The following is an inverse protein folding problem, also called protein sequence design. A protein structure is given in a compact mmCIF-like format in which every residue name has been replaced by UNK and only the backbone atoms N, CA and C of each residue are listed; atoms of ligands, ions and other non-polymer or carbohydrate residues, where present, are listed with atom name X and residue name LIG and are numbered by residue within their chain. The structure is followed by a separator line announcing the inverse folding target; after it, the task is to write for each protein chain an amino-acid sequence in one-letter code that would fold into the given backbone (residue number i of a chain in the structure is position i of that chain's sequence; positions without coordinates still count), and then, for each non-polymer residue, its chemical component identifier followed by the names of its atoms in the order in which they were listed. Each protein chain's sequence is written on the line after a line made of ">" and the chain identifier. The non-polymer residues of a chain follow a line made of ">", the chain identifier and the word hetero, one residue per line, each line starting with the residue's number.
data_IF_122761336227
#
_entry.id   IF_122761336227
#
_cell.length_a   1.000
_cell.length_b   1.000
_cell.length_c   1.000
_cell.angle_alpha   90.00
_cell.angle_beta   90.00
_cell.angle_gamma   90.00
#
_symmetry.space_group_name_H-M   'P 1'
#
loop_
_entity.id
_entity.type
_entity.pdbx_description
1 polymer ?
#
# COMPACT_ATOMS: atom_id res chain seq x y z
N UNK A 1 -2.53 -7.79 -0.25
CA UNK A 1 -1.69 -8.74 0.29
C UNK A 1 -2.38 -9.80 1.65
N UNK A 2 -2.07 -11.08 1.08
CA UNK A 2 -3.05 -11.99 1.97
C UNK A 2 -2.89 -11.62 3.72
N UNK A 3 -3.39 -11.69 4.31
CA UNK A 3 -3.84 -11.80 5.65
C UNK A 3 -3.68 -13.20 6.09
N UNK A 4 -3.62 -14.36 5.40
CA UNK A 4 -3.38 -15.72 5.85
C UNK A 4 -1.50 -16.10 7.02
N UNK A 5 -1.74 -16.19 7.34
CA UNK A 5 0.30 -17.08 7.81
C UNK A 5 0.64 -17.78 6.42
N UNK A 6 1.64 -17.74 6.59
CA UNK A 6 2.07 -19.09 5.53
C UNK A 6 1.37 -20.41 5.91
N UNK A 7 0.99 -20.52 7.21
CA UNK A 7 0.29 -22.06 7.68
C UNK A 7 -1.45 -21.61 7.43
N UNK A 8 -1.78 -21.02 7.44
CA UNK A 8 -3.33 -20.74 7.06
C UNK A 8 -3.90 -20.68 8.27
N UNK A 9 -3.52 -19.77 9.26
CA UNK A 9 -4.69 -19.84 10.57
C UNK A 9 -4.45 -18.13 10.95
N UNK A 10 -5.48 -17.85 11.21
CA UNK A 10 -5.59 -16.23 11.77
C UNK A 10 -4.67 -15.76 12.86
N UNK A 11 -4.10 -14.98 12.64
CA UNK A 11 -3.44 -13.86 13.76
C UNK A 11 -3.83 -14.05 15.21
N UNK A 12 -5.41 -14.09 14.76
CA UNK A 12 -6.48 -12.52 15.81
C UNK A 12 -7.70 -13.59 16.24
N UNK A 13 -8.42 -13.45 17.01
CA UNK A 13 -9.80 -13.81 17.45
C UNK A 13 -10.40 -13.38 16.85
N UNK A 14 -10.58 -11.95 16.70
CA UNK A 14 -11.40 -11.20 15.79
C UNK A 14 -11.65 -11.52 14.64
N UNK A 15 -12.71 -11.03 14.02
CA UNK A 15 -13.58 -11.29 12.92
C UNK A 15 -13.49 -9.92 12.05
N UNK A 16 -12.78 -8.79 12.28
CA UNK A 16 -12.97 -8.01 11.63
C UNK A 16 -12.56 -7.98 10.07
N UNK A 17 -13.09 -7.12 9.62
CA UNK A 17 -12.56 -7.69 7.56
C UNK A 17 -12.47 -6.50 7.15
N UNK A 18 -12.28 -6.13 5.73
CA UNK A 18 -12.20 -5.50 4.49
C UNK A 18 -13.09 -5.80 3.54
N UNK A 19 -14.39 -5.31 3.65
CA UNK A 19 -15.20 -5.45 2.98
C UNK A 19 -14.95 -4.14 1.27
N UNK A 20 -15.34 -4.55 0.12
CA UNK A 20 -15.01 -3.94 -1.00
C UNK A 20 -16.41 -3.68 -1.54
N UNK A 21 -16.25 -2.02 -1.58
CA UNK A 21 -17.46 -1.43 -2.30
C UNK A 21 -17.31 -1.37 -3.39
N UNK A 22 -17.86 -1.97 -4.89
CA UNK A 22 -17.86 -1.67 -5.77
C UNK A 22 -18.00 -0.55 -6.62
N UNK A 23 -18.60 0.02 -6.10
CA UNK A 23 -18.73 1.78 -6.66
C UNK A 23 -19.36 2.72 -5.41
N UNK A 24 -18.21 3.11 -4.78
CA UNK A 24 -18.59 4.62 -3.83
C UNK A 24 -18.72 5.56 -4.19
N UNK A 25 -19.31 6.16 -3.61
CA UNK A 25 -19.60 7.70 -4.36
C UNK A 25 -19.56 8.34 -2.32
N UNK A 26 -19.19 9.95 -2.61
CA UNK A 26 -19.53 10.30 -1.49
C UNK A 26 -20.33 11.47 -1.97
N UNK A 27 -21.56 11.62 -0.47
CA UNK A 27 -23.28 12.66 -0.33
C UNK A 27 -22.88 13.40 0.52
N UNK A 28 -23.49 14.58 -0.20
CA UNK A 28 -23.64 15.83 0.38
C UNK A 28 -24.84 15.81 1.08
N UNK A 29 -25.00 16.35 2.37
CA UNK A 29 -26.54 16.58 2.73
C UNK A 29 -26.80 18.05 2.48
N UNK A 30 -27.97 18.11 1.61
CA UNK A 30 -28.61 19.41 1.09
C UNK A 30 -29.39 19.94 2.40
N UNK A 31 -29.47 20.91 3.08
CA UNK A 31 -29.84 21.34 4.47
C UNK A 31 -31.11 21.80 3.60
N UNK A 32 -32.19 21.11 3.88
CA UNK A 32 -33.33 21.41 3.94
C UNK A 32 -34.04 22.39 4.18
N UNK A 33 -34.57 23.52 3.25
CA UNK A 33 -34.78 25.12 3.79
C UNK A 33 -36.06 25.73 4.79
N UNK A 34 -36.95 24.66 4.45
CA UNK A 34 -38.24 25.00 5.39
C UNK A 34 -38.76 23.64 6.66
N UNK A 35 -38.18 22.34 5.95
CA UNK A 35 -38.81 21.33 7.06
C UNK A 35 -37.37 20.15 7.25
N UNK A 36 -37.45 20.10 9.03
CA UNK A 36 -36.43 19.17 9.18
C UNK A 36 -36.50 17.80 8.49
N UNK A 37 -37.49 17.06 8.11
CA UNK A 37 -37.64 16.22 7.73
C UNK A 37 -37.43 15.69 5.97
N UNK A 38 -36.80 16.95 5.28
CA UNK A 38 -36.87 16.80 3.89
C UNK A 38 -35.21 17.14 3.36
N UNK A 39 -34.25 16.48 4.64
CA UNK A 39 -32.75 16.13 4.38
C UNK A 39 -32.44 15.12 3.07
N UNK A 40 -32.13 15.45 2.03
CA UNK A 40 -31.79 14.77 0.82
C UNK A 40 -30.16 14.81 0.65
N UNK A 41 -29.82 13.47 0.55
CA UNK A 41 -28.44 13.46 0.23
C UNK A 41 -28.39 13.34 -1.39
N UNK A 42 -27.33 14.09 -1.77
CA UNK A 42 -26.98 14.42 -3.18
C UNK A 42 -25.81 14.02 -3.79
N UNK A 43 -25.40 13.54 -4.59
CA UNK A 43 -24.62 12.38 -4.95
C UNK A 43 -23.41 14.03 -5.11
N UNK A 44 -22.23 13.64 -4.14
CA UNK A 44 -20.47 14.83 -4.40
C UNK A 44 -19.38 13.97 -4.78
N UNK A 45 -19.00 14.63 -6.08
CA UNK A 45 -18.14 14.28 -6.77
C UNK A 45 -18.05 12.94 -7.35
N UNK A 46 -16.67 12.26 -7.65
CA UNK A 46 -16.46 11.19 -8.41
C UNK A 46 -16.98 9.83 -8.04
N UNK A 47 -17.48 8.69 -8.86
CA UNK A 47 -17.40 7.41 -8.53
C UNK A 47 -15.98 6.69 -8.09
N UNK A 48 -15.87 5.67 -7.01
CA UNK A 48 -14.47 5.22 -6.61
C UNK A 48 -15.00 3.97 -6.76
N UNK A 49 -13.68 3.10 -7.63
CA UNK A 49 -14.41 1.69 -8.04
C UNK A 49 -13.54 0.91 -6.75
N UNK A 50 -14.16 0.12 -6.55
CA UNK A 50 -13.57 -1.27 -5.24
C UNK A 50 -12.93 -0.44 -3.99
N UNK A 51 -13.53 0.45 -3.82
CA UNK A 51 -13.21 1.22 -1.94
C UNK A 51 -13.61 0.45 -1.50
N UNK A 52 -12.48 0.14 -0.53
CA UNK A 52 -11.96 -0.73 1.03
C UNK A 52 -13.12 -0.12 2.48
N UNK A 53 -13.34 -0.68 2.64
CA UNK A 53 -14.31 -0.38 4.17
C UNK A 53 -14.11 -1.57 5.34
N UNK A 54 -13.89 -0.79 6.70
CA UNK A 54 -13.24 -1.75 7.34
C UNK A 54 -14.75 -2.21 8.27
N UNK A 55 -14.94 -3.19 8.22
CA UNK A 55 -16.30 -3.75 9.52
C UNK A 55 -15.27 -4.22 10.50
N UNK A 56 -15.80 -3.97 11.79
CA UNK A 56 -15.43 -4.58 13.19
C UNK A 56 -15.71 -5.96 13.30
N UNK A 57 -15.18 -6.89 14.33
CA UNK A 57 -15.76 -8.16 15.10
C UNK A 57 -16.92 -8.43 15.11
N UNK A 58 -17.76 -7.56 15.34
CA UNK A 58 -19.44 -7.10 15.20
C UNK A 58 -20.18 -6.98 14.86
N UNK A 59 -19.82 -6.84 13.52
CA UNK A 59 -20.27 -6.78 12.43
C UNK A 59 -20.43 -5.04 11.92
N UNK A 60 -20.17 -3.86 12.88
CA UNK A 60 -20.77 -2.92 12.46
C UNK A 60 -19.06 -2.14 11.65
N UNK A 61 -19.36 -0.76 11.39
CA UNK A 61 -17.98 -0.41 10.23
C UNK A 61 -17.41 0.06 11.34
N UNK A 62 -16.26 0.46 11.42
CA UNK A 62 -15.05 0.85 12.09
C UNK A 62 -14.81 2.34 11.83
N UNK A 63 -16.14 2.90 12.64
CA UNK A 63 -16.21 4.80 12.29
C UNK A 63 -14.89 5.37 12.52
N UNK A 64 -13.61 5.19 12.98
CA UNK A 64 -12.43 5.80 12.86
C UNK A 64 -11.19 5.48 11.74
N UNK A 65 -11.49 4.17 11.52
CA UNK A 65 -10.53 4.07 10.06
C UNK A 65 -10.95 4.38 8.91
N UNK A 66 -12.62 4.11 9.09
CA UNK A 66 -13.34 4.75 7.87
C UNK A 66 -13.30 6.06 7.63
N UNK A 67 -13.38 6.69 8.45
CA UNK A 67 -13.31 8.50 8.17
C UNK A 67 -12.16 8.50 8.09
N UNK A 68 -10.66 7.67 8.54
CA UNK A 68 -9.61 8.51 8.28
C UNK A 68 -9.55 7.93 6.18
N UNK A 69 -10.12 6.72 6.08
CA UNK A 69 -10.22 6.44 4.54
C UNK A 69 -10.78 7.13 3.98
N UNK A 70 -11.62 8.16 4.29
CA UNK A 70 -12.50 9.38 3.24
C UNK A 70 -11.77 10.33 3.10
N UNK A 71 -11.28 10.78 4.58
CA UNK A 71 -10.03 12.24 4.69
C UNK A 71 -8.69 11.63 3.66
N UNK A 72 -8.64 10.62 3.97
CA UNK A 72 -7.16 10.09 2.73
C UNK A 72 -7.79 10.37 1.20
N UNK A 73 -8.92 10.35 1.12
CA UNK A 73 -9.61 10.05 -0.44
C UNK A 73 -9.80 11.84 -0.83
N UNK A 74 -10.45 12.13 0.00
CA UNK A 74 -10.76 13.75 -0.19
C UNK A 74 -9.49 14.60 -0.31
N UNK A 75 -8.26 13.89 0.04
CA UNK A 75 -6.76 14.79 -0.10
C UNK A 75 -5.97 14.20 -1.22
N UNK A 76 -6.71 12.87 -1.69
CA UNK A 76 -5.65 11.95 -3.39
C UNK A 76 -6.57 12.51 -4.16
N UNK A 77 -5.24 13.28 -5.39
CA UNK A 77 -5.44 13.40 -6.43
C UNK A 77 -6.10 12.85 -7.71
N UNK A 78 -5.37 11.47 -7.13
CA UNK A 78 -5.53 10.38 -7.71
C UNK A 78 -5.68 8.99 -7.60
N UNK A 79 -6.40 8.24 -7.64
CA UNK A 79 -7.46 6.96 -6.71
C UNK A 79 -6.49 6.28 -7.54
N UNK A 80 -5.87 5.36 -6.42
CA UNK A 80 -5.93 4.00 -6.73
C UNK A 80 -6.06 2.71 -5.82
N UNK A 81 -7.06 2.10 -6.32
CA UNK A 81 -7.60 1.03 -5.48
C UNK A 81 -6.66 0.50 -4.75
N UNK A 82 -5.26 -0.15 -5.08
CA UNK A 82 -4.62 -0.95 -4.91
C UNK A 82 -4.07 -0.64 -3.21
N UNK A 83 -3.41 0.51 -3.83
CA UNK A 83 -3.12 1.85 -2.43
C UNK A 83 -4.45 1.79 -1.43
N UNK A 84 -5.54 2.08 -1.36
CA UNK A 84 -6.37 2.05 -0.23
C UNK A 84 -6.87 0.50 0.03
N UNK A 85 -6.81 -0.29 -0.72
CA UNK A 85 -6.74 -1.71 -0.23
C UNK A 85 -5.29 -2.03 0.73
N UNK A 86 -4.54 -1.82 0.27
CA UNK A 86 -3.45 -1.89 1.19
C UNK A 86 -3.27 -1.15 2.77
N UNK A 87 -3.56 0.10 2.98
CA UNK A 87 -3.98 1.13 3.52
C UNK A 87 -5.21 0.25 4.42
N UNK A 88 -5.91 -0.30 3.94
CA UNK A 88 -7.24 -0.73 4.61
C UNK A 88 -7.13 -2.03 5.13
N UNK A 89 -5.91 -2.87 5.02
CA UNK A 89 -5.68 -4.22 5.19
C UNK A 89 -4.61 -4.07 6.67
N UNK A 90 -3.73 -3.09 6.09
CA UNK A 90 -2.78 -2.59 7.52
C UNK A 90 -3.76 -1.90 8.85
N UNK A 91 -4.85 -1.32 8.66
CA UNK A 91 -5.89 -0.75 9.48
C UNK A 91 -6.62 -1.74 10.08
N UNK A 92 -7.40 -2.88 9.04
CA UNK A 92 -7.84 -3.83 9.68
C UNK A 92 -7.22 -4.80 10.56
N UNK A 93 -5.58 -5.02 10.69
CA UNK A 93 -5.20 -5.68 11.00
C UNK A 93 -4.43 -5.10 12.89
N UNK A 94 -4.55 -3.77 12.64
CA UNK A 94 -4.70 -3.09 13.99
C UNK A 94 -6.43 -3.11 14.78
N UNK A 95 -7.32 -2.97 14.17
CA UNK A 95 -8.50 -3.29 14.55
C UNK A 95 -8.73 -4.46 15.41
N UNK A 96 -8.43 -5.42 14.15
CA UNK A 96 -8.12 -6.84 14.95
C UNK A 96 -7.55 -7.13 16.34
N UNK A 97 -6.32 -6.32 16.22
CA UNK A 97 -5.09 -6.68 17.88
C UNK A 97 -6.05 -5.83 18.83
N UNK A 98 -7.04 -4.15 18.36
CA UNK A 98 -7.43 -3.81 19.39
C UNK A 98 -8.63 -4.30 20.14
N UNK A 99 -9.46 -5.32 19.18
CA UNK A 99 -10.29 -6.02 19.59
C UNK A 99 -9.56 -7.19 20.55
N UNK A 100 -8.86 -8.08 20.06
CA UNK A 100 -8.63 -9.10 21.02
C UNK A 100 -7.64 -8.72 22.24
N UNK A 101 -6.96 -7.62 22.60
CA UNK A 101 -6.59 -6.59 23.73
C UNK A 101 -8.03 -5.86 24.21
N UNK A 102 -8.70 -5.47 23.74
CA UNK A 102 -10.36 -4.72 24.33
C UNK A 102 -8.71 -3.75 24.75
N UNK A 103 -8.70 -2.82 23.69
CA UNK A 103 -8.17 -1.39 23.96
C UNK A 103 -8.46 -0.80 22.86
N UNK A 104 -8.87 0.62 23.91
CA UNK A 104 -9.02 1.61 22.32
C UNK A 104 -7.83 2.55 22.04
N UNK A 105 -8.12 2.75 21.32
CA UNK A 105 -7.28 3.44 20.49
C UNK A 105 -6.92 4.71 20.59
N UNK A 106 -7.92 5.59 20.61
CA UNK A 106 -8.25 6.96 20.98
C UNK A 106 -8.22 7.24 22.47
N UNK A 107 -7.82 6.51 23.43
CA UNK A 107 -7.39 6.78 24.67
C UNK A 107 -5.77 7.09 24.58
N UNK A 108 -5.43 8.00 24.85
CA UNK A 108 -3.85 7.61 24.70
C UNK A 108 -3.50 8.56 26.28
N UNK A 109 -2.19 8.17 26.85
CA UNK A 109 -1.65 8.52 28.15
C UNK A 109 -0.15 8.86 28.24
N UNK A 110 0.22 8.99 29.22
CA UNK A 110 1.40 9.93 29.61
C UNK A 110 2.54 8.90 29.22
N UNK A 111 2.54 7.88 29.54
CA UNK A 111 3.45 6.90 29.68
C UNK A 111 2.77 5.87 28.23
N UNK A 112 3.64 6.15 27.26
CA UNK A 112 3.81 6.06 25.90
C UNK A 112 3.57 4.54 25.78
N UNK A 113 4.47 3.34 26.45
CA UNK A 113 4.10 1.98 26.61
C UNK A 113 2.62 1.27 26.83
N UNK A 114 2.28 2.29 27.19
CA UNK A 114 0.52 2.08 27.43
C UNK A 114 -0.50 2.01 26.28
N UNK A 115 -0.22 3.27 25.58
CA UNK A 115 -0.90 3.66 24.02
C UNK A 115 -0.93 2.23 23.40
N UNK A 116 -2.03 1.79 22.83
CA UNK A 116 -2.17 0.56 21.86
C UNK A 116 -1.27 0.79 20.79
N UNK A 117 -1.27 2.10 20.35
CA UNK A 117 0.50 2.19 18.93
C UNK A 117 1.14 1.24 19.62
N UNK A 118 2.17 1.56 20.77
CA UNK A 118 3.06 0.92 21.33
C UNK A 118 2.74 -0.37 21.63
N UNK A 119 1.90 -1.21 21.83
CA UNK A 119 1.11 -2.29 22.32
C UNK A 119 1.64 -3.38 21.06
N UNK A 120 1.11 -2.85 19.78
CA UNK A 120 0.75 -3.34 18.43
C UNK A 120 2.16 -2.83 18.34
N UNK A 121 3.34 -2.32 17.98
CA UNK A 121 4.21 -2.31 17.75
C UNK A 121 5.19 -3.56 17.85
N UNK A 122 5.16 -3.29 19.56
CA UNK A 122 5.49 -5.19 20.79
C UNK A 122 5.14 -6.41 19.61
N UNK A 123 3.61 -5.97 19.75
CA UNK A 123 2.99 -7.39 18.63
C UNK A 123 3.77 -7.89 17.36
N UNK A 124 3.92 -6.39 16.71
CA UNK A 124 4.08 -6.69 15.22
C UNK A 124 5.75 -7.25 15.04
N UNK A 125 6.96 -6.70 16.10
CA UNK A 125 8.05 -7.42 16.49
C UNK A 125 7.64 -8.71 17.07
N UNK A 126 6.77 -9.23 18.01
CA UNK A 126 6.95 -10.54 18.44
C UNK A 126 6.81 -11.35 17.10
N UNK A 127 5.60 -11.06 16.33
CA UNK A 127 4.85 -11.93 15.03
C UNK A 127 5.75 -11.92 13.68
N UNK A 128 7.13 -10.84 13.71
CA UNK A 128 8.17 -11.02 13.13
C UNK A 128 9.36 -11.47 13.53
N UNK A 129 9.72 -12.21 14.24
CA UNK A 129 10.47 -12.47 15.31
C UNK A 129 10.10 -13.97 15.31
N UNK A 130 8.72 -14.56 15.27
CA UNK A 130 8.30 -15.32 14.81
C UNK A 130 8.03 -16.02 13.61
N UNK A 131 8.22 -15.26 12.85
CA UNK A 131 8.71 -15.69 11.24
C UNK A 131 6.99 -15.49 10.75
N UNK A 132 6.15 -14.92 11.74
CA UNK A 132 4.48 -15.45 11.24
C UNK A 132 4.44 -13.97 10.02
N UNK A 133 5.08 -13.08 10.68
CA UNK A 133 5.01 -11.95 9.03
C UNK A 133 5.88 -11.46 8.73
N UNK A 134 7.02 -10.94 7.46
CA UNK A 134 8.13 -10.70 7.37
C UNK A 134 8.13 -9.11 7.81
N UNK A 135 9.74 -8.35 8.16
CA UNK A 135 9.98 -7.30 8.37
C UNK A 135 9.38 -6.37 7.65
N UNK A 136 9.25 -6.51 6.42
CA UNK A 136 8.46 -5.34 5.60
C UNK A 136 7.26 -5.30 5.90
N UNK A 137 6.35 -6.31 6.04
CA UNK A 137 5.11 -6.62 6.46
C UNK A 137 4.76 -5.51 7.73
N UNK A 138 5.61 -6.03 8.68
CA UNK A 138 5.75 -5.25 10.53
C UNK A 138 5.53 -3.99 10.30
N UNK A 139 6.89 -3.50 9.55
CA UNK A 139 7.24 -1.80 8.95
C UNK A 139 6.34 -1.50 8.45
N UNK A 140 5.30 -1.67 7.32
CA UNK A 140 4.52 -0.91 6.52
C UNK A 140 2.99 -1.08 7.33
N UNK A 141 2.89 -2.20 8.33
CA UNK A 141 1.79 -1.90 9.16
C UNK A 141 1.69 -0.98 10.13
N UNK A 142 2.79 -1.14 10.78
CA UNK A 142 3.11 0.58 12.10
C UNK A 142 3.06 1.82 11.28
N UNK A 143 3.68 1.80 10.38
CA UNK A 143 3.31 3.31 9.40
C UNK A 143 2.10 3.33 8.69
N UNK A 144 1.42 2.82 8.76
CA UNK A 144 -0.15 2.84 8.37
C UNK A 144 -0.74 3.65 9.82
N UNK A 145 -0.74 2.61 10.98
CA UNK A 145 -1.15 3.35 12.27
C UNK A 145 -0.69 4.62 12.38
N UNK A 146 0.56 4.65 12.74
CA UNK A 146 1.50 6.13 12.61
C UNK A 146 0.77 7.19 11.90
N UNK A 147 0.66 6.80 10.42
CA UNK A 147 -0.33 8.09 9.31
C UNK A 147 -1.64 8.40 9.94
N UNK A 148 -2.62 6.93 10.58
CA UNK A 148 -4.13 6.54 10.92
C UNK A 148 -3.59 8.23 12.14
N UNK A 149 -2.74 7.74 13.52
CA UNK A 149 -2.11 8.61 14.38
C UNK A 149 -2.17 10.16 14.03
N UNK A 150 -1.61 10.26 13.13
CA UNK A 150 -0.95 11.78 12.88
C UNK A 150 -2.53 12.48 11.95
N UNK A 151 -3.50 11.67 11.35
CA UNK A 151 -4.58 12.08 11.00
C UNK A 151 -5.51 12.40 12.40
N UNK A 152 -5.85 11.35 13.63
CA UNK A 152 -6.44 12.10 14.77
C UNK A 152 -6.06 13.47 15.28
N UNK A 153 -4.75 13.69 15.52
CA UNK A 153 -4.21 14.90 15.68
C UNK A 153 -4.36 16.19 15.03
N UNK A 154 -4.66 15.71 13.64
CA UNK A 154 -4.72 16.66 12.62
C UNK A 154 -6.16 17.19 12.42
N UNK A 155 -6.74 16.23 12.98
CA UNK A 155 -8.41 16.52 12.81
C UNK A 155 -9.40 16.83 14.28
N UNK A 156 -7.83 17.10 15.02
CA UNK A 156 -8.42 17.09 16.57
C UNK A 156 -9.25 16.18 17.03
N UNK A 157 -9.17 14.73 16.73
CA UNK A 157 -10.12 13.92 17.12
C UNK A 157 -9.48 12.81 18.84
N UNK A 158 -8.39 13.59 19.26
CA UNK A 158 -8.35 12.98 20.34
C UNK A 158 -7.62 14.39 21.09
N UNK A 159 -7.66 13.82 22.71
CA UNK A 159 -6.85 14.67 23.22
C UNK A 159 -5.50 15.22 23.49
N UNK A 160 -5.45 15.21 22.60
CA UNK A 160 -3.29 15.38 22.04
C UNK A 160 -2.82 16.36 23.36
N UNK A 161 -3.56 17.66 23.18
CA UNK A 161 -2.82 18.38 24.48
C UNK A 161 -3.01 17.75 25.54
N UNK A 162 -3.51 17.37 26.69
CA UNK A 162 -3.30 16.54 27.49
C UNK A 162 -2.18 15.58 27.70
N UNK A 163 -2.23 14.50 26.70
CA UNK A 163 -1.03 13.66 26.86
C UNK A 163 -0.13 13.27 26.23
N UNK A 164 -0.24 14.47 24.88
CA UNK A 164 0.73 14.85 23.69
C UNK A 164 0.77 13.85 22.98
N UNK A 165 0.97 13.81 21.79
CA UNK A 165 1.25 12.86 21.13
C UNK A 165 1.52 11.15 20.87
N UNK A 166 1.63 10.35 20.85
CA UNK A 166 2.09 8.95 21.76
C UNK A 166 3.40 8.86 21.26
N UNK A 167 3.63 9.38 20.07
CA UNK A 167 5.16 8.58 19.45
C UNK A 167 5.81 10.42 18.94
N UNK A 168 7.12 10.26 18.65
CA UNK A 168 8.13 11.02 18.24
C UNK A 168 8.42 10.97 16.59
N UNK A 169 8.35 12.31 15.97
CA UNK A 169 8.59 12.26 15.07
C UNK A 169 10.64 12.02 14.63
N UNK A 170 11.46 11.73 14.05
CA UNK A 170 12.74 11.64 13.91
C UNK A 170 13.15 11.63 12.75
N UNK A 171 14.50 12.96 12.50
CA UNK A 171 15.07 12.63 11.52
C UNK A 171 15.94 11.70 11.02
N UNK A 172 15.99 10.98 9.93
CA UNK A 172 17.19 10.65 9.55
C UNK A 172 17.28 11.12 7.95
N UNK A 173 18.88 10.97 8.52
CA UNK A 173 19.52 11.20 6.39
C UNK A 173 19.93 9.86 5.97
N UNK A 174 19.18 10.00 4.22
CA UNK A 174 19.87 8.77 3.57
C UNK A 174 20.66 9.53 2.76
N UNK A 175 21.53 8.75 1.90
CA UNK A 175 22.80 8.97 1.39
C UNK A 175 21.87 8.60 -0.18
N UNK A 176 20.99 8.84 -1.11
CA UNK A 176 20.18 8.97 -2.35
C UNK A 176 21.50 8.94 -3.83
N UNK A 177 22.09 7.96 -4.31
CA UNK A 177 22.83 8.27 -5.77
C UNK A 177 21.96 8.65 -6.70
N UNK A 178 22.51 9.75 -7.27
CA UNK A 178 21.64 10.22 -8.48
C UNK A 178 22.39 9.45 -9.80
N UNK A 179 21.99 9.15 -11.44
CA UNK A 179 22.10 8.39 -12.47
C UNK A 179 23.32 9.35 -12.79
N UNK A 180 24.13 10.52 -12.34
CA UNK A 180 25.09 10.58 -12.78
C UNK A 180 26.35 10.06 -11.50
N UNK A 181 25.73 9.52 -10.57
CA UNK A 181 26.83 8.89 -9.15
C UNK A 181 27.19 9.83 -8.45
N UNK A 182 26.87 11.16 -8.54
CA UNK A 182 26.59 11.95 -7.18
C UNK A 182 25.92 11.63 -5.87
N UNK A 183 26.49 11.94 -4.86
CA UNK A 183 26.18 11.48 -3.32
C UNK A 183 24.99 12.54 -2.79
N UNK A 184 24.19 12.84 -2.76
CA UNK A 184 22.78 13.25 -1.93
C UNK A 184 22.68 12.81 -0.64
N UNK A 185 22.69 13.64 0.18
CA UNK A 185 22.24 13.40 1.60
C UNK A 185 20.79 14.30 1.66
N UNK A 186 19.48 13.24 1.63
CA UNK A 186 18.21 13.14 1.91
C UNK A 186 17.81 13.45 3.18
N UNK A 187 17.54 14.09 4.05
CA UNK A 187 16.58 14.08 5.21
C UNK A 187 14.91 13.51 4.88
N UNK A 188 14.62 12.28 5.81
CA UNK A 188 13.82 11.73 5.84
C UNK A 188 13.01 11.57 6.96
N UNK A 189 11.59 12.08 6.94
CA UNK A 189 10.84 12.23 8.27
C UNK A 189 10.67 10.34 8.61
N UNK A 190 10.73 10.34 9.40
CA UNK A 190 10.68 8.61 10.55
C UNK A 190 9.95 8.74 12.04
N UNK A 191 10.04 7.99 12.85
CA UNK A 191 9.34 8.06 14.05
C UNK A 191 10.33 7.18 15.02
N UNK A 192 10.01 7.16 16.21
CA UNK A 192 10.69 6.00 17.13
C UNK A 192 9.91 4.85 17.08
N UNK A 193 9.00 4.87 16.69
CA UNK A 193 7.89 3.65 16.49
C UNK A 193 8.72 2.91 15.42
N UNK A 194 9.38 3.01 14.64
CA UNK A 194 10.07 2.41 13.13
C UNK A 194 10.23 1.03 13.99
N UNK A 195 10.16 -0.10 12.86
CA UNK A 195 10.26 -1.17 12.75
C UNK A 195 11.69 -1.30 11.92
N UNK A 196 12.35 -1.52 12.10
CA UNK A 196 14.28 -2.15 11.23
C UNK A 196 13.45 -3.00 10.49
N UNK A 197 13.68 -2.80 9.14
CA UNK A 197 14.23 -3.93 7.59
C UNK A 197 15.08 -4.41 7.68
N UNK A 198 15.97 -5.10 7.80
CA UNK A 198 16.92 -5.58 7.44
C UNK A 198 17.48 -4.98 5.70
N UNK A 199 18.60 -4.29 5.56
CA UNK A 199 18.65 -4.21 3.89
C UNK A 199 19.20 -6.09 3.82
N UNK A 200 18.48 -5.86 2.49
CA UNK A 200 18.62 -7.28 1.70
C UNK A 200 20.06 -7.13 1.25
N UNK A 201 20.71 -8.52 1.35
CA UNK A 201 21.88 -8.85 0.81
C UNK A 201 22.09 -8.22 -1.11
N UNK A 202 22.89 -7.34 -1.27
CA UNK A 202 23.39 -6.90 -2.46
C UNK A 202 23.50 -8.64 -2.85
N UNK A 203 22.75 -8.48 -4.37
CA UNK A 203 23.28 -9.54 -5.13
C UNK A 203 23.36 -9.14 -6.32
N UNK A 204 24.34 -9.70 -6.61
CA UNK A 204 25.60 -8.57 -7.84
C UNK A 204 25.39 -9.21 -9.23
N UNK A 205 24.37 -10.19 -9.28
CA UNK A 205 23.83 -10.96 -10.40
C UNK A 205 22.35 -10.52 -10.80
N UNK A 206 21.84 -9.69 -9.71
CA UNK A 206 20.36 -8.99 -9.79
C UNK A 206 20.61 -7.34 -10.45
N UNK A 207 19.48 -7.15 -11.18
CA UNK A 207 19.34 -6.15 -11.85
C UNK A 207 18.16 -5.25 -11.11
N UNK A 208 18.72 -4.08 -10.53
CA UNK A 208 18.03 -3.17 -9.58
C UNK A 208 17.48 -2.09 -10.32
N UNK A 209 16.05 -2.76 -11.16
CA UNK A 209 15.59 -1.48 -11.71
C UNK A 209 13.47 -1.82 -10.95
N UNK A 210 13.65 -0.92 -9.59
CA UNK A 210 12.48 -0.61 -8.87
C UNK A 210 11.65 -1.73 -8.31
N UNK A 211 12.64 -2.87 -8.11
CA UNK A 211 12.60 -4.22 -8.04
C UNK A 211 13.94 -4.85 -8.37
N UNK A 212 14.33 -6.01 -7.48
CA UNK A 212 15.46 -7.15 -7.93
C UNK A 212 14.93 -8.03 -8.92
N UNK A 213 15.45 -7.71 -10.28
CA UNK A 213 15.24 -8.69 -11.19
C UNK A 213 16.37 -9.74 -11.49
N UNK A 214 16.89 -11.00 -11.15
CA UNK A 214 17.69 -12.13 -11.85
C UNK A 214 17.27 -12.38 -13.22
N UNK A 215 18.34 -11.87 -14.19
CA UNK A 215 18.16 -12.96 -15.46
C UNK A 215 17.68 -14.01 -15.45
N UNK A 216 16.94 -14.82 -16.48
CA UNK A 216 17.15 -15.98 -16.82
C UNK A 216 18.04 -16.86 -16.70
N UNK A 217 18.29 -18.23 -16.20
CA UNK A 217 19.27 -18.91 -17.07
C UNK A 217 19.39 -19.15 -18.11
N UNK A 218 19.93 -19.67 -19.12
CA UNK A 218 19.82 -20.39 -20.59
C UNK A 218 18.90 -21.34 -20.20
N UNK A 219 18.84 -21.94 -19.56
CA UNK A 219 18.17 -23.59 -19.09
C UNK A 219 17.17 -23.52 -18.99
N UNK A 220 16.79 -22.33 -18.14
CA UNK A 220 15.52 -21.99 -17.64
C UNK A 220 14.20 -21.32 -18.72
N UNK A 221 15.80 -20.47 -19.89
CA UNK A 221 14.80 -19.74 -21.11
C UNK A 221 14.53 -20.76 -22.08
N UNK A 222 15.26 -21.68 -21.74
CA UNK A 222 15.19 -23.14 -22.95
C UNK A 222 13.71 -23.82 -22.44
N UNK A 223 13.54 -23.68 -21.22
CA UNK A 223 11.92 -24.59 -20.60
C UNK A 223 11.22 -23.63 -20.82
N UNK A 224 11.02 -22.39 -20.61
CA UNK A 224 10.13 -21.41 -20.93
C UNK A 224 9.83 -21.63 -22.67
N UNK A 225 10.48 -21.29 -23.69
CA UNK A 225 10.38 -21.35 -24.56
C UNK A 225 10.24 -22.82 -25.50
N UNK A 226 10.48 -23.65 -24.67
CA UNK A 226 9.96 -25.06 -24.62
C UNK A 226 8.05 -25.40 -24.87
N UNK A 227 7.88 -24.48 -23.41
CA UNK A 227 6.40 -24.43 -22.74
C UNK A 227 5.77 -23.68 -23.77
N UNK A 228 6.10 -22.30 -24.40
CA UNK A 228 5.65 -21.62 -24.86
C UNK A 228 4.72 -22.10 -26.55
N UNK A 229 5.77 -22.86 -27.06
CA UNK A 229 5.12 -23.78 -28.20
C UNK A 229 3.77 -24.17 -28.16
N UNK A 230 3.02 -24.85 -26.97
CA UNK A 230 1.87 -25.37 -26.81
C UNK A 230 1.01 -24.06 -26.00
N UNK A 231 1.51 -23.02 -25.89
CA UNK A 231 0.48 -21.72 -25.45
C UNK A 231 -0.33 -21.08 -26.83
N UNK A 232 -0.95 -19.99 -26.14
CA UNK A 232 -1.51 -19.21 -27.42
C UNK A 232 -0.91 -18.18 -27.93
N UNK A 233 -1.20 -17.70 -29.21
CA UNK A 233 -0.39 -16.74 -30.04
C UNK A 233 -0.06 -15.48 -28.98
N UNK A 234 -1.13 -15.13 -28.38
CA UNK A 234 -0.77 -14.02 -27.37
C UNK A 234 0.23 -14.16 -26.34
N UNK A 235 0.16 -15.38 -25.28
CA UNK A 235 1.16 -15.45 -24.58
C UNK A 235 2.06 -16.14 -25.25
N UNK A 236 2.36 -16.04 -26.18
CA UNK A 236 4.09 -16.41 -26.74
C UNK A 236 4.59 -15.08 -27.30
N UNK A 237 4.00 -14.44 -27.96
CA UNK A 237 4.14 -12.37 -28.02
C UNK A 237 4.29 -11.99 -27.02
N UNK A 238 3.83 -11.81 -25.60
CA UNK A 238 3.64 -11.11 -24.51
C UNK A 238 5.21 -11.93 -23.66
N UNK A 239 5.28 -13.11 -23.88
CA UNK A 239 6.65 -13.71 -23.20
C UNK A 239 8.07 -13.42 -24.27
N UNK A 240 7.71 -13.60 -25.15
CA UNK A 240 9.09 -13.00 -26.20
C UNK A 240 9.60 -11.57 -26.29
N UNK A 241 8.18 -10.67 -26.11
CA UNK A 241 8.57 -9.52 -25.76
C UNK A 241 9.08 -9.01 -24.49
N UNK A 242 8.87 -9.75 -23.32
CA UNK A 242 9.08 -9.80 -22.03
C UNK A 242 11.02 -10.38 -22.12
N UNK A 243 11.14 -11.58 -22.77
CA UNK A 243 12.30 -11.93 -22.51
C UNK A 243 13.42 -11.06 -23.89
N UNK A 244 13.08 -10.71 -24.82
CA UNK A 244 13.99 -9.80 -25.55
C UNK A 244 14.10 -8.22 -25.08
N UNK A 245 12.88 -7.64 -24.52
CA UNK A 245 13.08 -5.90 -24.22
C UNK A 245 13.06 -6.15 -22.63
N UNK A 246 13.15 -6.91 -21.47
CA UNK A 246 13.48 -7.10 -20.27
C UNK A 246 11.66 -6.30 -19.79
N UNK A 247 10.63 -6.00 -20.81
CA UNK A 247 9.63 -5.16 -20.07
C UNK A 247 8.91 -5.65 -19.17
N UNK A 248 8.36 -5.00 -18.30
CA UNK A 248 7.22 -5.22 -16.80
C UNK A 248 6.37 -5.27 -17.67
N UNK A 249 5.42 -6.52 -16.98
CA UNK A 249 3.98 -6.85 -17.75
C UNK A 249 2.91 -6.01 -18.01
N UNK A 250 2.83 -4.91 -17.15
CA UNK A 250 2.51 -3.74 -17.21
C UNK A 250 2.53 -2.90 -18.29
N UNK A 251 3.97 -2.99 -18.98
CA UNK A 251 4.21 -2.00 -20.38
C UNK A 251 3.80 -3.42 -21.17
N UNK A 252 3.50 -4.64 -20.92
CA UNK A 252 3.11 -5.40 -22.13
C UNK A 252 2.02 -5.50 -22.29
N UNK A 253 1.68 -5.52 -21.44
CA UNK A 253 -0.16 -5.67 -21.94
C UNK A 253 -1.02 -4.36 -21.57
N UNK A 254 -0.02 -2.96 -21.99
CA UNK A 254 -0.85 -1.75 -22.31
C UNK A 254 -0.29 -1.54 -23.68
N UNK A 255 1.00 -1.98 -24.28
CA UNK A 255 1.50 -1.97 -25.38
C UNK A 255 -0.11 -1.46 -26.70
N UNK A 256 -0.19 -0.31 -27.60
CA UNK A 256 -1.01 -0.04 -28.41
C UNK A 256 0.10 -0.26 -29.82
N UNK A 257 -0.79 -0.76 -30.91
CA UNK A 257 -0.43 -0.79 -31.75
C UNK A 257 0.40 0.38 -32.63
N UNK A 258 0.00 1.78 -32.48
CA UNK A 258 0.74 2.52 -33.05
C UNK A 258 1.89 2.96 -32.05
N UNK A 259 2.06 2.12 -31.08
CA UNK A 259 3.74 2.46 -30.27
C UNK A 259 4.54 1.80 -31.03
N UNK A 260 4.14 0.69 -32.01
CA UNK A 260 4.80 -0.33 -32.84
C UNK A 260 5.27 0.41 -34.45
N UNK A 261 4.33 1.33 -34.64
CA UNK A 261 3.96 1.89 -36.66
C UNK A 261 5.11 2.64 -36.04
N UNK A 262 6.00 2.55 -37.29
CA UNK A 262 6.98 4.01 -37.80
C UNK A 262 8.21 4.16 -36.52
N UNK A 263 8.59 3.59 -36.26
CA UNK A 263 9.46 3.54 -35.20
C UNK A 263 10.85 2.80 -35.95
N UNK A 264 11.91 4.00 -36.15
CA UNK A 264 13.32 3.79 -36.56
C UNK A 264 14.25 3.66 -35.49
N UNK A 265 14.65 2.80 -36.10
CA UNK A 265 16.65 2.51 -35.17
C UNK A 265 16.91 4.23 -34.77
N UNK A 266 17.59 3.96 -33.28
CA UNK A 266 18.25 5.50 -33.19
C UNK A 266 19.69 5.02 -33.20
N UNK A 267 20.52 5.87 -33.12
CA UNK A 267 21.73 5.98 -33.99
C UNK A 267 22.96 4.46 -33.38
N UNK A 268 22.29 3.60 -32.37
CA UNK A 268 22.58 2.70 -31.64
C UNK A 268 22.08 1.18 -32.67
N UNK A 269 21.13 1.38 -33.18
CA UNK A 269 20.13 0.39 -33.81
C UNK A 269 18.80 -0.46 -32.94
N UNK A 270 19.04 0.46 -31.98
CA UNK A 270 17.36 0.51 -30.67
C UNK A 270 16.08 0.96 -31.49
N UNK A 271 15.33 -0.13 -31.52
CA UNK A 271 13.57 0.89 -31.51
C UNK A 271 13.75 1.46 -30.19
N UNK A 272 13.22 2.57 -30.48
CA UNK A 272 12.42 2.75 -28.91
C UNK A 272 11.18 3.05 -28.78
N UNK A 273 10.36 2.42 -27.86
CA UNK A 273 9.09 2.24 -27.88
C UNK A 273 8.56 2.77 -26.99
N UNK A 274 7.88 4.02 -26.60
CA UNK A 274 7.42 5.04 -26.15
C UNK A 274 6.64 4.48 -25.33
N UNK A 275 6.88 4.09 -24.01
CA UNK A 275 6.27 3.35 -22.71
C UNK A 275 5.74 4.74 -22.12
N UNK A 276 4.09 4.76 -21.84
CA UNK A 276 3.11 5.71 -21.54
C UNK A 276 3.90 5.60 -20.05
N UNK A 277 3.62 6.73 -19.74
CA UNK A 277 3.85 7.18 -17.78
C UNK A 277 2.99 6.14 -17.53
N UNK A 278 4.15 5.57 -16.51
CA UNK A 278 2.90 3.77 -16.19
C UNK A 278 1.74 4.46 -15.84
N UNK A 279 0.77 3.37 -15.85
CA UNK A 279 -1.15 3.55 -15.61
C UNK A 279 -0.98 4.36 -14.14
N UNK A 280 -1.22 5.40 -14.08
CA UNK A 280 -2.19 6.31 -13.41
C UNK A 280 -3.52 6.22 -14.00
N UNK A 281 -4.00 5.45 -13.47
CA UNK A 281 -5.97 4.86 -13.81
C UNK A 281 -6.16 5.60 -12.42
#
# INVERSE_FOLDING_TARGET
>A
MSTKLKNGQSRYQSKAKVVTIKKFQLSTLRKATDRLNDAAFEKHGDAYLEFPVIIQGDGNPSEIFNLYLLKKLEQTIQYDFKTFASIANQLVDFQRFLEDEQLDCLKFHKLKQSNAIFKYRTRLIEQANAGLISARSASNRINAVVNFYRFLVTEDLVDHQRYGIPFKDVYKYIAVDNEFGARRKMAIKSHDLAIHVPAKAPNSEAIVDGGELSPLTVENQAVILKALRKSSREYQLMFYLALFTGARLQTICTLRIKNLIGCEPDSHGFIRLPVGVGIAI
#
